data_IF_487836592353
#
_entry.id   IF_487836592353
#
_cell.length_a   1.000
_cell.length_b   1.000
_cell.length_c   1.000
_cell.angle_alpha   90.00
_cell.angle_beta   90.00
_cell.angle_gamma   90.00
#
_symmetry.space_group_name_H-M   'P 1'
#
loop_
_entity.id
_entity.type
_entity.pdbx_description
1 polymer ?
#
# COMPACT_ATOMS: atom_id res chain seq x y z
N UNK A 1 13.26 10.97 1.40
CA UNK A 1 11.77 11.30 1.66
C UNK A 1 11.80 12.82 1.50
N UNK A 2 10.51 13.20 1.18
CA UNK A 2 10.16 14.55 1.70
C UNK A 2 9.25 15.50 1.88
N UNK A 3 8.88 15.66 2.91
CA UNK A 3 8.20 16.33 4.33
C UNK A 3 7.60 17.50 3.36
N UNK A 4 6.15 17.96 3.41
CA UNK A 4 5.50 18.62 2.82
C UNK A 4 4.20 19.20 4.47
N UNK A 5 4.01 20.50 4.08
CA UNK A 5 2.64 21.00 5.31
C UNK A 5 1.71 21.12 4.18
N UNK A 6 1.69 21.53 3.19
CA UNK A 6 0.99 22.17 2.26
C UNK A 6 0.52 19.91 1.01
N UNK A 7 -0.75 19.99 1.10
CA UNK A 7 -1.14 19.11 -0.19
C UNK A 7 -0.27 19.41 -1.11
N UNK A 8 0.22 18.33 -2.12
CA UNK A 8 1.13 17.86 -3.17
C UNK A 8 0.66 17.58 -4.27
N UNK A 9 -1.09 17.37 -4.29
CA UNK A 9 -1.66 16.56 -5.44
C UNK A 9 -2.00 17.27 -5.96
N UNK A 10 -1.69 18.78 -6.71
CA UNK A 10 -1.89 19.20 -7.90
C UNK A 10 -0.38 19.07 -8.55
N UNK A 11 1.31 18.75 -7.44
CA UNK A 11 2.20 17.98 -8.28
C UNK A 11 1.89 16.75 -8.65
N UNK A 12 1.42 15.89 -8.11
CA UNK A 12 1.29 14.44 -7.98
C UNK A 12 1.64 14.06 -9.57
N UNK A 13 1.23 14.44 -10.81
CA UNK A 13 1.83 13.83 -11.67
C UNK A 13 3.29 14.06 -12.03
N UNK A 14 4.09 15.18 -11.77
CA UNK A 14 5.18 15.74 -11.80
C UNK A 14 6.41 14.91 -11.03
N UNK A 15 5.37 14.53 -9.73
CA UNK A 15 6.15 13.78 -8.56
C UNK A 15 6.10 12.49 -9.23
N UNK A 16 5.80 12.01 -9.24
CA UNK A 16 5.37 10.60 -9.98
C UNK A 16 6.62 10.04 -10.87
N UNK A 17 6.22 10.98 -12.13
CA UNK A 17 7.60 11.04 -12.97
C UNK A 17 9.06 10.74 -12.80
N UNK A 18 9.14 11.72 -10.93
CA UNK A 18 10.64 11.52 -10.59
C UNK A 18 10.99 10.50 -10.12
N UNK A 19 9.58 9.60 -9.14
CA UNK A 19 9.71 8.14 -8.71
C UNK A 19 9.58 7.05 -9.61
N UNK A 20 9.35 7.36 -10.89
CA UNK A 20 9.64 6.61 -12.39
C UNK A 20 11.34 6.10 -12.27
N UNK A 21 12.17 7.05 -12.20
CA UNK A 21 13.38 6.98 -12.44
C UNK A 21 14.55 6.27 -11.07
N UNK A 22 13.36 6.61 -9.76
CA UNK A 22 14.18 6.32 -8.54
C UNK A 22 14.49 4.46 -8.65
N UNK A 23 15.62 3.96 -8.15
CA UNK A 23 16.10 2.52 -8.15
C UNK A 23 14.87 1.72 -6.94
N UNK A 24 14.95 0.78 -6.71
CA UNK A 24 14.26 0.19 -5.72
C UNK A 24 15.24 -0.24 -4.70
N UNK A 25 14.95 0.36 -3.98
CA UNK A 25 15.94 0.34 -2.41
C UNK A 25 16.77 -1.23 -2.11
N UNK A 26 17.63 -1.28 -2.37
CA UNK A 26 18.33 -2.90 -1.75
C UNK A 26 18.05 -2.89 -0.22
N UNK A 27 17.75 -4.31 -0.53
CA UNK A 27 17.71 -4.80 1.13
C UNK A 27 18.05 -6.87 1.67
N UNK A 28 18.56 -6.91 2.18
CA UNK A 28 18.94 -8.47 2.37
C UNK A 28 17.48 -8.86 3.23
N UNK A 29 16.72 -10.07 2.30
CA UNK A 29 15.82 -10.81 2.56
C UNK A 29 15.81 -11.29 3.99
N UNK A 30 16.76 -11.82 4.75
CA UNK A 30 17.34 -12.22 5.86
C UNK A 30 17.19 -11.59 6.76
N UNK A 31 17.06 -9.86 6.84
CA UNK A 31 17.12 -9.03 8.26
C UNK A 31 15.77 -8.12 8.03
N UNK A 32 14.74 -8.69 7.11
CA UNK A 32 13.67 -8.14 6.94
C UNK A 32 12.66 -8.49 8.02
N UNK A 33 11.41 -7.69 8.47
CA UNK A 33 10.76 -8.14 9.55
C UNK A 33 9.42 -8.71 9.22
N UNK A 34 8.94 -10.16 9.24
CA UNK A 34 7.33 -10.26 8.95
C UNK A 34 6.83 -9.10 9.60
N UNK A 35 5.75 -9.17 8.95
CA UNK A 35 4.23 -8.61 9.21
C UNK A 35 3.27 -9.02 8.81
N UNK A 36 2.18 -9.57 9.29
CA UNK A 36 0.82 -10.49 8.64
C UNK A 36 -0.14 -9.90 9.22
N UNK A 37 -1.11 -8.91 8.29
CA UNK A 37 -2.32 -8.83 9.18
C UNK A 37 -3.65 -9.50 8.19
N UNK A 38 -4.35 -9.85 8.82
CA UNK A 38 -5.67 -10.12 7.95
C UNK A 38 -6.86 -10.02 8.64
N UNK A 39 -8.06 -9.65 7.43
CA UNK A 39 -9.37 -9.83 7.79
C UNK A 39 -10.85 -11.07 7.07
N UNK A 40 -11.17 -11.42 7.95
CA UNK A 40 -12.57 -11.66 6.96
C UNK A 40 -13.28 -10.77 6.89
N UNK A 41 -13.77 -11.40 5.24
CA UNK A 41 -14.68 -10.35 4.14
C UNK A 41 -15.84 -11.64 4.41
N UNK A 42 -16.91 -10.28 4.92
CA UNK A 42 -18.22 -10.98 4.86
C UNK A 42 -19.07 -10.98 3.51
N UNK A 43 -18.65 -11.84 2.91
CA UNK A 43 -19.70 -11.68 1.41
C UNK A 43 -20.01 -13.74 1.32
N UNK A 44 -20.92 -13.82 0.93
CA UNK A 44 -21.45 -15.39 0.33
C UNK A 44 -21.17 -15.55 -0.98
N UNK A 45 -20.61 -14.58 -1.83
CA UNK A 45 -19.86 -15.02 -3.19
C UNK A 45 -18.54 -15.36 -2.87
N UNK A 46 -17.85 -16.46 -3.91
CA UNK A 46 -16.59 -16.53 -4.23
C UNK A 46 -15.87 -15.83 -4.90
N UNK A 47 -14.30 -16.09 -4.93
CA UNK A 47 -13.57 -14.66 -4.83
C UNK A 47 -13.72 -14.81 -6.91
N UNK A 48 -13.82 -15.93 -7.19
CA UNK A 48 -14.36 -15.32 -8.41
C UNK A 48 -15.40 -14.05 -8.93
N UNK A 49 -16.22 -14.24 -8.12
CA UNK A 49 -17.78 -13.49 -8.51
C UNK A 49 -17.74 -12.46 -7.77
N UNK A 50 -16.66 -11.85 -6.79
CA UNK A 50 -16.49 -10.43 -6.30
C UNK A 50 -15.74 -9.38 -7.30
N UNK A 51 -15.84 -8.26 -7.44
CA UNK A 51 -15.05 -7.12 -7.92
C UNK A 51 -13.67 -7.09 -7.39
N UNK A 52 -12.86 -7.10 -7.53
CA UNK A 52 -11.29 -6.41 -7.10
C UNK A 52 -10.86 -5.51 -7.64
N UNK A 53 -11.18 -4.80 -8.34
CA UNK A 53 -10.92 -3.55 -9.23
C UNK A 53 -10.48 -2.71 -8.31
N UNK A 54 -11.35 -2.68 -7.03
CA UNK A 54 -10.31 -1.34 -6.38
C UNK A 54 -8.90 -2.22 -5.61
N UNK A 55 -8.94 -3.35 -5.62
CA UNK A 55 -7.62 -3.58 -4.97
C UNK A 55 -6.31 -3.15 -5.78
N UNK A 56 -6.47 -3.47 -7.20
CA UNK A 56 -5.92 -3.12 -8.49
C UNK A 56 -5.71 -1.84 -8.87
N UNK A 57 -6.80 -0.70 -8.16
CA UNK A 57 -6.99 0.32 -8.19
C UNK A 57 -6.34 0.98 -7.57
N UNK A 58 -5.83 0.57 -6.36
CA UNK A 58 -4.99 0.44 -5.33
C UNK A 58 -5.98 1.39 -4.25
N UNK A 59 -7.08 1.08 -4.04
CA UNK A 59 -8.50 2.15 -3.03
C UNK A 59 -7.93 0.62 -1.86
N UNK A 60 -6.76 0.64 -1.22
CA UNK A 60 -6.50 -0.22 0.24
C UNK A 60 -6.61 0.55 0.90
N UNK A 61 -6.17 1.94 0.99
CA UNK A 61 -6.41 2.45 2.31
C UNK A 61 -7.20 3.73 1.94
N UNK A 62 -7.80 4.19 3.15
CA UNK A 62 -8.96 4.98 3.25
C UNK A 62 -8.18 6.57 2.80
N UNK A 63 -8.87 7.58 2.08
CA UNK A 63 -8.31 8.81 1.52
C UNK A 63 -8.45 9.47 2.93
N UNK A 64 -8.55 9.47 4.08
CA UNK A 64 -8.47 9.84 5.45
C UNK A 64 -7.01 9.67 6.00
N UNK A 65 -6.13 8.87 5.46
CA UNK A 65 -5.18 8.28 5.86
C UNK A 65 -3.43 8.67 4.85
N UNK A 66 -4.02 8.35 3.22
CA UNK A 66 -3.16 8.28 2.57
C UNK A 66 -4.11 8.85 1.02
N UNK A 67 -3.23 9.83 0.54
CA UNK A 67 -3.90 10.29 -1.15
C UNK A 67 -2.32 9.36 -2.16
N UNK A 68 -2.58 8.72 -3.07
CA UNK A 68 -1.53 8.37 -4.00
C UNK A 68 -1.82 8.59 -5.55
N UNK A 69 -0.76 8.27 -6.59
CA UNK A 69 -1.47 8.92 -7.89
C UNK A 69 -0.68 6.85 -8.36
N UNK A 70 -1.35 6.72 -9.15
CA UNK A 70 -0.60 5.05 -9.93
C UNK A 70 -0.61 5.58 -11.51
N UNK A 71 0.64 5.06 -11.80
CA UNK A 71 1.64 5.16 -13.14
C UNK A 71 0.34 4.39 -14.58
N UNK A 72 -0.50 3.40 -13.83
CA UNK A 72 -1.68 2.68 -14.97
C UNK A 72 -2.58 3.64 -15.11
N UNK A 73 -3.19 4.60 -14.20
CA UNK A 73 -4.10 5.92 -13.55
C UNK A 73 -4.21 6.62 -14.54
N UNK A 74 -2.60 7.23 -14.83
CA UNK A 74 -2.57 8.21 -15.48
C UNK A 74 -2.61 7.78 -17.04
N UNK A 75 -1.93 6.63 -17.38
CA UNK A 75 -2.02 6.23 -18.43
C UNK A 75 -2.99 5.68 -18.86
N UNK A 76 -4.22 5.34 -17.88
CA UNK A 76 -5.90 4.73 -18.98
C UNK A 76 -5.52 3.61 -19.32
N UNK A 77 -4.43 2.85 -18.61
CA UNK A 77 -4.36 1.21 -18.69
C UNK A 77 -4.70 0.35 -17.02
N UNK A 78 -4.65 -0.97 -17.17
CA UNK A 78 -4.36 -1.78 -15.80
C UNK A 78 -3.09 -1.87 -15.57
N UNK A 79 -2.85 -2.38 -14.22
CA UNK A 79 -1.71 -2.38 -13.16
C UNK A 79 -0.89 -3.26 -14.07
N UNK A 80 0.35 -3.03 -14.21
CA UNK A 80 1.39 -3.92 -14.79
C UNK A 80 2.44 -3.59 -13.87
N UNK A 81 3.47 -5.30 -13.62
CA UNK A 81 4.79 -5.16 -12.94
C UNK A 81 5.99 -4.09 -13.80
N UNK A 82 6.30 -3.28 -12.58
CA UNK A 82 7.29 -2.19 -13.03
C UNK A 82 6.33 -1.03 -12.84
N UNK A 83 5.00 -1.19 -12.89
CA UNK A 83 4.71 0.39 -12.43
C UNK A 83 4.73 0.88 -11.03
N UNK A 84 4.86 2.49 -11.25
CA UNK A 84 5.13 3.06 -9.65
C UNK A 84 3.51 4.06 -8.98
N UNK A 85 3.83 3.48 -7.79
CA UNK A 85 2.93 4.23 -7.09
C UNK A 85 3.44 5.61 -6.26
N UNK A 86 3.23 6.91 -6.34
CA UNK A 86 3.56 7.80 -5.41
C UNK A 86 2.29 7.64 -4.19
N UNK A 87 2.75 7.65 -3.22
CA UNK A 87 2.34 7.49 -1.63
C UNK A 87 2.45 8.63 -0.96
N UNK A 88 1.16 9.52 -0.60
CA UNK A 88 1.23 10.48 0.18
C UNK A 88 0.85 10.26 1.68
N UNK A 89 1.28 10.07 2.60
CA UNK A 89 0.92 9.66 3.73
C UNK A 89 0.77 10.93 4.93
N UNK A 90 -0.31 10.66 5.13
CA UNK A 90 -0.71 11.85 6.38
C UNK A 90 -0.62 11.32 7.75
N UNK A 91 0.32 12.44 8.23
CA UNK A 91 0.84 12.41 10.23
C UNK A 91 0.87 13.81 10.42
N UNK A 92 -0.22 13.81 11.46
CA UNK A 92 -1.36 12.84 11.85
C UNK A 92 -2.31 12.39 11.12
N UNK A 93 -3.02 10.93 11.01
CA UNK A 93 -3.94 10.93 9.84
C UNK A 93 -5.13 11.85 9.95
N UNK A 94 -5.13 13.11 9.82
CA UNK A 94 -6.06 13.93 9.80
C UNK A 94 -6.02 14.96 8.43
N UNK A 95 -6.81 14.91 7.32
CA UNK A 95 -6.65 15.74 6.11
C UNK A 95 -5.98 16.37 6.19
N UNK A 96 -6.85 17.63 7.35
CA UNK A 96 -6.53 18.67 7.39
C UNK A 96 -5.48 19.26 8.12
N UNK A 97 -4.92 18.80 9.16
CA UNK A 97 -4.28 19.05 10.08
C UNK A 97 -3.14 18.20 10.04
N UNK A 98 -2.43 17.86 9.00
CA UNK A 98 -1.16 17.01 8.76
C UNK A 98 -0.10 17.27 8.59
N UNK A 99 1.24 17.15 8.84
CA UNK A 99 2.49 16.67 7.86
C UNK A 99 2.20 15.91 6.73
N UNK A 100 2.74 15.85 5.25
CA UNK A 100 2.68 15.30 4.14
C UNK A 100 4.25 14.56 4.37
N UNK A 101 4.07 13.05 3.86
CA UNK A 101 5.02 12.71 3.85
C UNK A 101 5.24 11.84 2.26
N UNK A 102 5.93 11.80 1.22
CA UNK A 102 5.44 11.35 0.14
C UNK A 102 6.94 10.35 -0.26
N UNK A 103 6.04 9.03 -1.02
CA UNK A 103 7.07 7.91 -0.58
C UNK A 103 6.95 7.41 -2.35
N UNK A 104 7.87 6.37 -3.03
CA UNK A 104 7.21 5.49 -4.68
C UNK A 104 7.34 4.28 -3.70
N UNK A 105 6.32 3.10 -4.54
CA UNK A 105 6.70 1.90 -4.37
C UNK A 105 6.60 1.72 -5.75
N UNK A 106 7.11 0.13 -6.21
CA UNK A 106 6.92 -0.30 -7.60
C UNK A 106 6.73 -1.56 -7.50
N UNK A 107 5.51 -1.97 -7.94
CA UNK A 107 4.78 -2.87 -8.21
C UNK A 107 5.74 -4.06 -8.91
N UNK A 108 6.23 -5.03 -8.19
CA UNK A 108 6.84 -6.11 -8.68
C UNK A 108 6.18 -7.32 -9.19
N UNK A 109 5.28 -7.83 -8.39
CA UNK A 109 4.06 -8.98 -9.54
C UNK A 109 2.73 -8.63 -9.18
N UNK A 110 1.94 -8.88 -9.98
CA UNK A 110 0.41 -9.26 -10.14
C UNK A 110 -0.47 -11.12 -9.97
N UNK A 111 -0.93 -11.04 -8.74
CA UNK A 111 -1.24 -12.05 -8.25
C UNK A 111 -2.76 -12.69 -9.25
N UNK A 112 -2.54 -13.51 -10.11
CA UNK A 112 -4.12 -14.21 -10.44
C UNK A 112 -3.91 -15.81 -10.21
N UNK A 113 -3.82 -16.30 -9.07
CA UNK A 113 -4.63 -17.56 -8.79
C UNK A 113 -5.69 -17.80 -8.79
N UNK A 114 -6.24 -18.63 -8.97
CA UNK A 114 -7.67 -19.56 -9.05
C UNK A 114 -8.51 -19.59 -7.20
N UNK A 115 -7.56 -18.95 -6.30
CA UNK A 115 -7.97 -19.00 -4.75
C UNK A 115 -6.83 -17.89 -4.18
N UNK A 116 -6.67 -17.24 -5.05
CA UNK A 116 -5.70 -16.08 -4.54
C UNK A 116 -5.15 -15.21 -5.98
N UNK A 117 -5.94 -13.97 -5.43
CA UNK A 117 -5.65 -12.39 -5.94
C UNK A 117 -5.02 -11.49 -5.51
N UNK A 118 -4.02 -10.57 -6.10
CA UNK A 118 -3.62 -9.71 -5.69
C UNK A 118 -2.05 -8.95 -5.97
N UNK A 119 -1.42 -8.45 -5.44
CA UNK A 119 -0.10 -8.39 -6.18
C UNK A 119 0.80 -7.99 -4.91
N UNK A 120 2.27 -7.40 -5.21
CA UNK A 120 3.04 -6.61 -4.47
C UNK A 120 3.70 -6.06 -4.89
N UNK A 121 4.46 -4.69 -4.00
CA UNK A 121 5.77 -3.86 -4.74
C UNK A 121 6.48 -3.79 -3.67
N UNK A 122 7.82 -3.42 -3.82
CA UNK A 122 8.69 -2.76 -3.48
C UNK A 122 8.86 -1.49 -3.12
N UNK A 123 9.55 -1.03 -1.66
CA UNK A 123 9.97 0.37 -1.60
C UNK A 123 11.30 0.93 -2.82
N UNK A 124 10.55 2.06 -3.26
CA UNK A 124 11.60 3.10 -4.12
C UNK A 124 12.45 3.77 -2.98
N UNK A 125 13.64 4.13 -3.36
CA UNK A 125 14.70 5.15 -3.07
C UNK A 125 14.01 6.74 -2.43
N UNK A 126 14.60 6.27 -0.93
CA UNK A 126 13.81 7.82 -0.12
C UNK A 126 12.59 7.46 0.34
N UNK A 127 12.14 5.74 0.28
CA UNK A 127 10.72 5.21 1.12
C UNK A 127 11.48 5.23 2.67
N UNK A 128 10.60 5.53 3.71
CA UNK A 128 11.34 5.03 5.11
C UNK A 128 11.52 3.73 5.98
N UNK A 129 10.54 2.81 5.20
CA UNK A 129 10.86 1.60 5.08
C UNK A 129 11.71 1.12 3.84
N UNK A 130 12.51 0.28 4.06
CA UNK A 130 12.61 -0.66 2.76
C UNK A 130 12.42 -2.32 2.80
N UNK A 131 11.71 -2.66 1.83
CA UNK A 131 11.18 -4.25 1.86
C UNK A 131 10.21 -4.11 0.64
N UNK A 132 8.89 -5.08 1.10
CA UNK A 132 8.30 -5.87 0.28
C UNK A 132 6.96 -5.95 0.52
N UNK A 133 6.00 -5.51 0.69
CA UNK A 133 4.19 -5.38 0.68
C UNK A 133 3.74 -6.01 -0.14
N UNK A 134 2.86 -7.41 0.25
CA UNK A 134 1.89 -7.97 -0.81
C UNK A 134 0.32 -7.88 -0.08
N UNK A 135 -0.30 -7.53 -1.17
CA UNK A 135 -2.11 -7.10 -0.36
C UNK A 135 -2.94 -8.30 -1.14
N UNK A 136 -3.25 -9.32 -0.65
CA UNK A 136 -4.26 -10.33 -1.34
C UNK A 136 -5.50 -10.58 -0.70
N UNK A 137 -6.63 -11.10 -1.53
CA UNK A 137 -7.94 -12.09 -1.16
C UNK A 137 -7.59 -13.48 -1.66
N UNK A 138 -7.86 -14.41 -0.38
CA UNK A 138 -7.39 -15.57 -0.94
C UNK A 138 -8.50 -15.97 0.13
N UNK A 139 -9.22 -17.14 -1.15
CA UNK A 139 -10.41 -18.30 -0.58
C UNK A 139 -9.28 -19.14 0.31
N UNK A 140 -9.72 -19.59 1.18
CA UNK A 140 -10.23 -20.61 2.61
C UNK A 140 -10.44 -21.84 1.81
N UNK A 141 -10.16 -23.35 2.60
CA UNK A 141 -10.79 -24.53 2.27
C UNK A 141 -12.22 -24.34 2.70
N UNK A 142 -12.80 -23.40 3.45
CA UNK A 142 -14.37 -23.64 3.95
C UNK A 142 -14.85 -22.50 3.28
N UNK A 143 -14.36 -21.88 2.04
CA UNK A 143 -14.62 -20.90 0.91
C UNK A 143 -14.84 -19.39 2.05
N UNK A 144 -14.53 -19.45 2.89
CA UNK A 144 -13.83 -17.89 3.47
C UNK A 144 -13.09 -16.98 2.46
N UNK A 145 -13.66 -16.17 2.50
CA UNK A 145 -12.54 -14.66 1.99
C UNK A 145 -11.81 -14.03 2.71
N UNK A 146 -10.47 -14.12 2.99
CA UNK A 146 -9.48 -13.66 3.73
C UNK A 146 -8.75 -12.70 2.72
N UNK A 147 -8.72 -11.49 3.33
CA UNK A 147 -8.22 -10.13 2.72
C UNK A 147 -6.91 -10.16 4.00
N UNK A 148 -5.28 -10.24 2.75
CA UNK A 148 -3.98 -10.48 4.03
C UNK A 148 -2.97 -9.29 3.43
N UNK A 149 -2.65 -8.56 4.31
CA UNK A 149 -1.45 -7.58 3.90
C UNK A 149 -0.55 -8.36 4.50
N UNK A 150 0.55 -8.60 3.65
CA UNK A 150 1.91 -9.69 3.90
C UNK A 150 3.14 -8.56 4.08
N UNK A 151 3.36 -8.26 4.45
CA UNK A 151 5.10 -7.52 4.46
C UNK A 151 6.29 -8.14 5.36
N UNK A 152 7.41 -7.88 4.61
CA UNK A 152 8.86 -8.44 5.05
C UNK A 152 9.17 -6.40 4.72
N UNK A 153 9.38 -5.81 5.79
CA UNK A 153 10.03 -4.65 6.07
C UNK A 153 10.69 -4.45 7.36
N UNK A 154 12.02 -3.45 7.14
CA UNK A 154 12.95 -2.82 7.97
C UNK A 154 12.52 -1.50 8.22
N UNK A 155 13.27 -0.21 9.01
CA UNK A 155 13.34 1.16 8.24
C UNK A 155 14.63 1.11 7.37
N UNK A 156 14.39 1.94 6.77
CA UNK A 156 15.55 2.28 5.29
C UNK A 156 16.95 2.56 6.01
N UNK A 157 17.00 3.85 7.09
CA UNK A 157 18.18 4.21 7.50
C UNK A 157 17.98 4.60 9.12
N UNK A 158 19.48 4.83 9.59
CA UNK A 158 19.56 5.58 10.85
C UNK A 158 18.49 6.42 11.40
N UNK A 159 18.49 7.48 10.73
CA UNK A 159 17.81 8.68 10.72
C UNK A 159 16.26 8.67 10.77
N UNK A 160 15.89 7.52 10.25
CA UNK A 160 14.41 7.15 10.10
C UNK A 160 14.06 6.27 11.27
N UNK A 161 14.95 5.56 11.77
CA UNK A 161 14.83 5.27 13.64
C UNK A 161 14.96 6.02 14.42
N UNK A 162 15.36 7.21 13.99
CA UNK A 162 15.39 8.36 14.93
C UNK A 162 13.84 9.32 14.90
N UNK A 163 13.79 9.78 13.63
CA UNK A 163 12.25 9.81 13.25
C UNK A 163 11.23 8.72 13.44
N UNK A 164 11.74 7.48 14.25
CA UNK A 164 10.99 6.34 14.48
C UNK A 164 9.32 6.87 15.26
N UNK A 165 9.34 7.84 15.83
CA UNK A 165 8.24 8.06 16.83
C UNK A 165 6.91 8.92 15.65
N UNK A 166 7.28 9.58 14.76
CA UNK A 166 6.63 9.43 13.77
C UNK A 166 5.63 8.82 13.10
N UNK A 167 6.69 7.30 12.47
CA UNK A 167 5.67 6.51 12.40
C UNK A 167 5.66 5.17 13.69
N UNK A 168 5.08 5.68 14.48
CA UNK A 168 5.21 4.57 15.86
C UNK A 168 4.18 3.42 15.67
N UNK A 169 4.68 2.37 16.51
CA UNK A 169 3.75 1.44 16.08
C UNK A 169 2.13 1.73 16.39
N UNK A 170 1.94 2.75 17.17
CA UNK A 170 0.13 3.04 17.42
C UNK A 170 -0.23 3.63 16.07
N UNK A 171 0.49 3.96 14.93
CA UNK A 171 -0.07 4.58 14.05
C UNK A 171 0.22 3.50 13.09
N UNK A 172 1.15 3.08 12.60
CA UNK A 172 1.31 1.65 11.15
C UNK A 172 0.12 1.00 11.91
N UNK A 173 -0.45 0.28 13.28
CA UNK A 173 -1.60 -0.60 13.53
C UNK A 173 -2.40 0.15 13.19
N UNK A 174 -2.73 1.58 13.10
CA UNK A 174 -4.17 2.10 12.64
C UNK A 174 -4.16 2.57 11.55
N UNK A 175 -2.98 2.58 10.31
CA UNK A 175 -3.36 2.26 8.98
C UNK A 175 -3.05 1.11 8.42
N UNK A 176 -2.70 0.06 9.20
CA UNK A 176 -3.21 -0.63 8.73
C UNK A 176 -4.68 -1.95 9.13
N UNK A 177 -4.93 -1.30 9.78
CA UNK A 177 -6.74 -1.20 10.60
C UNK A 177 -7.54 -1.00 9.95
N UNK A 178 -7.23 0.40 9.33
CA UNK A 178 -8.35 1.21 8.38
C UNK A 178 -7.84 0.43 7.26
N UNK A 179 -6.89 0.05 6.39
CA UNK A 179 -7.17 -0.72 5.23
C UNK A 179 -7.67 -2.01 5.82
N UNK A 180 -7.82 -2.75 6.72
CA UNK A 180 -8.60 -4.49 6.78
C UNK A 180 -9.60 -3.68 6.39
N UNK A 181 -10.05 -3.12 7.26
CA UNK A 181 -11.49 -1.86 7.61
C UNK A 181 -12.42 -1.73 6.47
N UNK A 182 -11.29 -0.86 5.34
CA UNK A 182 -11.98 -0.03 4.06
C UNK A 182 -12.25 -1.03 3.44
N UNK A 183 -11.30 -2.24 3.02
CA UNK A 183 -11.28 -3.27 2.07
C UNK A 183 -12.66 -4.09 2.33
N UNK A 184 -12.89 -4.72 3.88
CA UNK A 184 -14.52 -5.50 4.29
C UNK A 184 -15.19 -4.44 3.59
N UNK A 185 -15.10 -2.90 3.87
CA UNK A 185 -16.30 -2.17 3.69
C UNK A 185 -16.72 -2.49 1.93
N UNK A 186 -15.73 -2.42 1.55
CA UNK A 186 -15.89 -2.37 -0.14
C UNK A 186 -15.82 -3.90 -0.93
N UNK A 187 -16.01 -4.92 -0.22
CA UNK A 187 -16.40 -6.40 -0.33
C UNK A 187 -18.20 -5.89 -0.04
N UNK A 188 -18.16 -5.92 1.26
CA UNK A 188 -19.43 -5.72 1.60
C UNK A 188 -20.38 -4.82 0.86
N UNK A 189 -20.21 -4.00 -0.30
CA UNK A 189 -21.18 -3.47 -1.19
C UNK A 189 -21.11 -3.77 -2.27
N UNK A 190 -20.87 -4.83 -2.39
CA UNK A 190 -20.79 -5.56 -3.86
C UNK A 190 -22.27 -6.68 -3.35
#
# INVERSE_FOLDING_TARGET
>A
MNIYLKNQQPGFKSILERLKTKNIMAYDSNRLVEKISTTYLDTPFSIEKINLDFLFDYHIFPENIMSFLSEWHTENRTMQPGDTILQQVYLPPIKRLSQKIIFGVRIKEIIDLPLKKGFSYQTLDGHVEKGISSFTVEQNKDQQLIFKIHTFSRPATLLTRILGPIFSIPYQHYCTNAALKNVKRQIALQ
#
